data_IF_673720352533
#
_entry.id   IF_673720352533
#
_cell.length_a   1.000
_cell.length_b   1.000
_cell.length_c   1.000
_cell.angle_alpha   90.00
_cell.angle_beta   90.00
_cell.angle_gamma   90.00
#
_symmetry.space_group_name_H-M   'P 1'
#
loop_
_entity.id
_entity.type
_entity.pdbx_description
1 polymer ?
#
# COMPACT_ATOMS: atom_id res chain seq x y z
N UNK A 1 -28.05 43.94 5.91
CA UNK A 1 -27.62 42.94 6.30
C UNK A 1 -27.31 42.78 7.67
N UNK A 2 -28.00 42.10 8.82
CA UNK A 2 -27.68 42.02 9.91
C UNK A 2 -26.95 40.68 10.07
N UNK A 3 -25.97 41.03 10.65
CA UNK A 3 -24.71 39.57 10.68
C UNK A 3 -25.14 38.79 12.10
N UNK A 4 -25.32 37.50 11.99
CA UNK A 4 -25.73 36.72 13.22
C UNK A 4 -24.41 36.78 14.53
N UNK A 5 -24.12 36.98 15.81
CA UNK A 5 -22.93 37.17 15.87
C UNK A 5 -23.08 35.78 16.24
N UNK A 6 -22.30 34.96 15.95
CA UNK A 6 -21.66 33.47 16.26
C UNK A 6 -20.88 33.03 17.39
N UNK A 7 -21.59 33.18 18.88
CA UNK A 7 -20.50 32.92 20.27
C UNK A 7 -20.45 31.83 20.20
N UNK A 8 -19.41 31.12 19.99
CA UNK A 8 -18.74 29.75 20.10
C UNK A 8 -18.23 29.68 21.78
N UNK A 9 -19.13 29.34 22.51
CA UNK A 9 -18.72 28.88 23.67
C UNK A 9 -17.59 28.18 23.92
N UNK A 10 -15.90 28.09 23.92
CA UNK A 10 -15.47 27.13 24.37
C UNK A 10 -15.93 27.07 25.27
N UNK A 11 -16.07 25.16 25.65
CA UNK A 11 -16.25 24.67 26.83
C UNK A 11 -14.71 24.76 27.29
N UNK A 12 -15.07 24.82 28.77
CA UNK A 12 -13.98 25.68 30.00
C UNK A 12 -13.06 24.07 30.05
N UNK A 13 -13.56 22.77 30.09
CA UNK A 13 -12.91 21.32 30.23
C UNK A 13 -12.92 20.77 29.28
N UNK A 14 -11.47 20.71 29.39
CA UNK A 14 -11.42 19.37 28.21
C UNK A 14 -12.17 17.78 28.11
N UNK A 15 -13.16 17.78 27.30
CA UNK A 15 -13.68 16.25 27.37
C UNK A 15 -13.15 15.53 26.83
N UNK A 16 -12.34 14.41 28.29
CA UNK A 16 -11.82 13.78 28.17
C UNK A 16 -12.23 11.95 28.00
N UNK A 17 -11.96 11.57 26.93
CA UNK A 17 -12.03 9.56 26.41
C UNK A 17 -12.80 9.41 28.57
N UNK A 18 -13.87 8.76 28.26
CA UNK A 18 -14.12 8.16 29.55
C UNK A 18 -13.41 6.64 29.87
N UNK A 19 -13.14 6.18 28.55
CA UNK A 19 -12.13 4.55 28.97
C UNK A 19 -10.58 5.09 28.64
N UNK A 20 -10.25 6.12 28.63
CA UNK A 20 -8.69 6.04 28.42
C UNK A 20 -7.80 7.53 29.33
N UNK A 21 -9.35 8.26 29.49
CA UNK A 21 -8.13 9.68 30.03
C UNK A 21 -8.13 10.77 29.13
N UNK A 22 -7.29 10.23 27.56
CA UNK A 22 -7.33 11.08 26.42
C UNK A 22 -8.59 12.19 25.92
N UNK A 23 -7.35 13.27 26.20
CA UNK A 23 -8.14 14.47 25.67
C UNK A 23 -8.78 14.87 23.89
N UNK A 24 -8.02 13.94 23.21
CA UNK A 24 -8.47 13.47 21.29
C UNK A 24 -9.53 12.62 21.62
N UNK A 25 -10.74 13.50 21.65
CA UNK A 25 -11.85 12.61 21.64
C UNK A 25 -12.59 13.12 20.09
N UNK A 26 -13.13 12.33 19.63
CA UNK A 26 -13.95 12.41 18.40
C UNK A 26 -15.42 12.42 19.34
N UNK A 27 -15.96 14.10 18.86
CA UNK A 27 -17.52 14.15 19.62
C UNK A 27 -17.16 13.69 21.11
N UNK A 28 -18.60 13.17 21.82
CA UNK A 28 -19.21 12.57 22.22
C UNK A 28 -19.40 11.67 23.17
N UNK A 29 -18.14 10.87 22.22
CA UNK A 29 -17.97 9.37 22.69
C UNK A 29 -16.42 9.16 22.92
N UNK A 30 -16.20 8.09 22.25
CA UNK A 30 -14.36 7.52 22.47
C UNK A 30 -13.40 8.54 21.83
N UNK A 31 -12.11 8.47 22.72
CA UNK A 31 -11.04 8.92 21.45
C UNK A 31 -11.30 7.69 20.41
N UNK A 32 -10.50 7.80 19.52
CA UNK A 32 -10.19 7.10 18.09
C UNK A 32 -9.83 6.02 18.87
N UNK A 33 -8.63 5.79 19.86
CA UNK A 33 -7.89 4.43 20.17
C UNK A 33 -8.77 3.63 20.16
N UNK A 34 -9.90 3.75 21.85
CA UNK A 34 -10.58 3.33 22.20
C UNK A 34 -11.91 3.14 21.75
N UNK A 35 -12.29 3.69 20.75
CA UNK A 35 -13.24 3.42 19.72
C UNK A 35 -12.77 2.32 18.55
N UNK A 36 -11.63 2.43 17.94
CA UNK A 36 -11.19 1.00 17.39
C UNK A 36 -10.75 0.00 18.08
N UNK A 37 -10.53 0.13 19.55
CA UNK A 37 -10.35 -1.27 20.18
C UNK A 37 -11.33 -2.12 20.55
N UNK A 38 -12.20 -1.34 20.87
CA UNK A 38 -13.73 -1.48 21.31
C UNK A 38 -13.94 -2.28 20.08
N UNK A 39 -14.13 -1.89 18.35
CA UNK A 39 -14.02 -2.59 16.96
C UNK A 39 -13.72 -3.52 17.04
N UNK A 40 -12.57 -3.78 17.33
CA UNK A 40 -11.30 -4.72 17.58
C UNK A 40 -12.14 -6.11 18.61
N UNK A 41 -12.36 -5.21 19.32
CA UNK A 41 -12.75 -6.53 20.58
C UNK A 41 -14.22 -7.33 20.57
N UNK A 42 -14.88 -6.32 19.71
CA UNK A 42 -16.26 -6.71 19.55
C UNK A 42 -15.82 -8.12 18.50
N UNK A 43 -15.58 -9.12 18.98
CA UNK A 43 -15.73 -10.56 18.22
C UNK A 43 -16.54 -10.61 16.91
N UNK A 44 -16.97 -10.75 15.87
CA UNK A 44 -17.53 -11.43 15.41
C UNK A 44 -17.71 -12.38 15.97
N UNK A 45 -18.74 -13.46 16.18
CA UNK A 45 -19.05 -14.47 16.53
C UNK A 45 -18.70 -15.54 15.98
N UNK A 46 -17.91 -16.33 16.36
CA UNK A 46 -16.84 -17.06 15.54
C UNK A 46 -17.91 -18.17 14.25
N UNK A 47 -17.95 -18.23 13.47
CA UNK A 47 -18.94 -19.33 12.56
C UNK A 47 -18.61 -20.66 13.28
N UNK A 48 -19.52 -21.28 13.25
CA UNK A 48 -19.62 -22.65 13.65
C UNK A 48 -18.69 -23.50 12.77
N UNK A 49 -17.76 -23.44 11.96
CA UNK A 49 -16.97 -24.10 11.03
C UNK A 49 -15.97 -22.89 10.50
N UNK A 50 -15.06 -22.74 11.47
CA UNK A 50 -13.81 -21.92 10.94
C UNK A 50 -12.86 -22.78 11.11
N UNK A 51 -12.54 -22.93 9.06
CA UNK A 51 -11.07 -23.07 9.20
C UNK A 51 -10.59 -21.26 9.35
N UNK A 52 -9.40 -21.27 10.55
CA UNK A 52 -9.12 -19.88 10.57
C UNK A 52 -8.13 -19.47 9.14
N UNK A 53 -8.36 -18.28 9.16
CA UNK A 53 -7.96 -17.47 8.35
C UNK A 53 -5.78 -17.46 8.23
N UNK A 54 -5.61 -18.25 9.41
CA UNK A 54 -4.06 -18.74 9.78
C UNK A 54 -4.02 -20.60 9.19
N UNK A 55 -5.27 -20.77 9.08
CA UNK A 55 -4.93 -22.66 8.65
C UNK A 55 -5.60 -22.02 7.53
N UNK A 56 -6.31 -21.50 6.42
CA UNK A 56 -6.47 -21.42 5.64
C UNK A 56 -5.53 -20.41 4.92
N UNK A 57 -4.48 -19.44 5.46
CA UNK A 57 -3.00 -19.29 4.83
C UNK A 57 -2.06 -20.50 5.29
N UNK A 58 -2.30 -21.27 5.74
CA UNK A 58 -0.99 -22.10 6.34
C UNK A 58 -1.32 -23.25 5.07
N UNK A 59 -2.62 -23.22 4.35
CA UNK A 59 -2.79 -24.57 3.42
C UNK A 59 -2.45 -23.89 2.20
N UNK A 60 -2.29 -22.91 1.84
CA UNK A 60 -1.68 -22.07 1.03
C UNK A 60 0.13 -22.29 0.85
N UNK A 61 0.46 -23.39 0.42
CA UNK A 61 1.63 -23.61 0.32
C UNK A 61 2.40 -22.73 -0.41
N UNK A 62 2.42 -21.06 -0.59
CA UNK A 62 2.98 -20.37 -1.53
C UNK A 62 4.28 -20.48 -1.54
N UNK A 63 5.08 -21.42 -0.92
CA UNK A 63 6.63 -21.86 -0.85
C UNK A 63 6.97 -22.10 -1.96
N UNK A 64 5.94 -22.77 -3.17
CA UNK A 64 6.94 -23.18 -4.25
C UNK A 64 5.88 -22.41 -5.94
N UNK A 65 4.57 -21.43 -5.65
CA UNK A 65 4.52 -20.14 -6.37
C UNK A 65 5.89 -19.69 -7.05
N UNK A 66 6.64 -20.11 -8.08
CA UNK A 66 7.68 -19.81 -8.53
C UNK A 66 7.21 -17.92 -8.84
N UNK A 67 7.04 -17.18 -8.03
CA UNK A 67 6.14 -15.98 -8.31
C UNK A 67 6.81 -15.31 -9.80
N UNK A 68 6.17 -15.28 -11.00
CA UNK A 68 7.17 -14.86 -12.05
C UNK A 68 5.90 -13.68 -12.42
N UNK A 69 6.77 -12.92 -13.40
CA UNK A 69 6.15 -11.78 -14.23
C UNK A 69 7.11 -11.82 -15.39
N UNK A 70 5.83 -12.18 -16.45
CA UNK A 70 6.70 -12.76 -17.62
C UNK A 70 8.05 -13.62 -17.32
N UNK A 71 9.46 -13.00 -17.64
CA UNK A 71 10.55 -13.94 -17.73
C UNK A 71 11.24 -13.58 -16.31
N UNK A 72 11.22 -12.93 -15.43
CA UNK A 72 10.97 -12.30 -14.38
C UNK A 72 10.86 -13.27 -13.25
N UNK A 73 11.92 -14.10 -12.44
CA UNK A 73 11.75 -14.69 -11.32
C UNK A 73 11.73 -13.73 -9.84
N UNK A 74 10.15 -13.37 -9.16
CA UNK A 74 10.89 -12.25 -8.40
C UNK A 74 11.17 -13.28 -6.69
N UNK A 75 11.90 -12.43 -6.43
CA UNK A 75 12.52 -13.01 -4.72
C UNK A 75 12.09 -12.34 -4.07
N UNK A 76 11.94 -11.18 -4.13
CA UNK A 76 11.76 -10.34 -2.95
C UNK A 76 10.86 -8.96 -3.64
N UNK A 77 10.07 -8.23 -2.39
CA UNK A 77 9.98 -6.64 -2.71
C UNK A 77 11.26 -6.46 -1.78
N UNK A 78 11.66 -5.00 -2.43
CA UNK A 78 13.05 -4.54 -1.57
C UNK A 78 12.42 -2.58 -1.86
N UNK A 79 11.04 -2.59 -2.08
CA UNK A 79 10.79 -0.89 -1.71
C UNK A 79 9.45 -1.07 -2.42
N UNK A 80 8.64 0.08 -2.00
CA UNK A 80 7.25 0.15 -2.19
C UNK A 80 6.97 1.72 -2.52
N UNK A 81 6.76 2.49 -3.51
CA UNK A 81 6.22 4.00 -3.30
C UNK A 81 5.12 4.59 -3.53
N UNK A 82 4.52 5.64 -3.62
CA UNK A 82 3.33 5.88 -4.11
C UNK A 82 2.68 5.05 -5.83
N UNK A 83 3.91 5.26 -6.92
CA UNK A 83 3.68 4.61 -7.86
C UNK A 83 2.95 3.09 -8.06
N UNK A 84 3.98 2.51 -7.27
CA UNK A 84 4.14 0.89 -7.58
C UNK A 84 5.41 0.41 -6.84
N UNK A 85 5.88 -0.86 -7.11
CA UNK A 85 6.46 -1.49 -6.03
C UNK A 85 8.15 -2.04 -6.85
N UNK A 86 8.80 -1.92 -6.17
CA UNK A 86 10.42 -2.39 -6.66
C UNK A 86 10.57 -4.07 -6.02
N UNK A 87 10.23 -4.88 -6.86
CA UNK A 87 11.02 -6.51 -6.37
C UNK A 87 12.54 -6.36 -7.18
N UNK A 88 13.32 -7.41 -6.03
CA UNK A 88 13.87 -8.05 -6.53
C UNK A 88 13.85 -9.58 -7.24
N UNK A 89 14.40 -9.31 -8.43
CA UNK A 89 14.15 -10.31 -9.50
C UNK A 89 15.32 -11.29 -10.06
N UNK A 90 14.87 -11.99 -10.57
CA UNK A 90 16.05 -12.83 -11.14
C UNK A 90 15.76 -12.98 -12.83
N UNK A 91 16.39 -12.64 -13.85
CA UNK A 91 16.15 -12.85 -14.82
C UNK A 91 17.12 -13.43 -15.62
N UNK A 92 17.21 -14.68 -16.22
CA UNK A 92 18.08 -15.45 -16.71
C UNK A 92 19.18 -15.70 -15.71
N UNK A 93 20.31 -15.03 -15.63
CA UNK A 93 21.62 -15.65 -15.15
C UNK A 93 21.43 -14.50 -14.14
N UNK A 94 21.07 -13.19 -14.17
CA UNK A 94 21.34 -11.78 -13.77
C UNK A 94 19.83 -11.53 -12.48
N UNK A 95 20.38 -10.63 -11.31
CA UNK A 95 19.69 -10.17 -10.41
C UNK A 95 19.36 -8.90 -11.00
N UNK A 96 18.22 -8.41 -11.05
CA UNK A 96 17.67 -6.93 -11.47
C UNK A 96 16.67 -6.58 -10.34
N UNK A 97 16.34 -5.19 -10.45
CA UNK A 97 15.24 -4.44 -10.00
C UNK A 97 13.95 -3.98 -10.73
N UNK A 98 12.92 -4.97 -10.21
CA UNK A 98 12.02 -5.17 -11.19
C UNK A 98 10.66 -3.79 -10.65
N UNK A 99 10.82 -2.70 -11.18
CA UNK A 99 9.46 -1.38 -10.71
C UNK A 99 8.31 -1.93 -11.45
N UNK A 100 7.31 -2.27 -10.82
CA UNK A 100 6.01 -2.60 -11.61
C UNK A 100 4.89 -1.20 -10.55
N UNK A 101 3.97 -1.12 -11.74
CA UNK A 101 2.59 -0.25 -11.48
C UNK A 101 1.91 -0.95 -10.44
N UNK A 102 1.32 -0.79 -9.18
CA UNK A 102 0.18 -1.39 -8.63
C UNK A 102 -1.00 -1.50 -9.16
N UNK A 103 -1.85 -2.81 -8.81
CA UNK A 103 -3.02 -2.79 -9.40
C UNK A 103 -3.67 -2.21 -9.42
N UNK A 104 -4.21 -0.88 -8.79
CA UNK A 104 -5.05 -0.32 -8.81
C UNK A 104 -4.64 1.45 -9.07
N UNK A 105 -3.50 0.86 -9.58
CA UNK A 105 -3.06 2.74 -10.49
C UNK A 105 -2.77 1.80 -12.23
N UNK A 106 -3.18 1.07 -12.26
CA UNK A 106 -2.89 0.14 -13.62
C UNK A 106 -3.50 1.19 -14.70
N UNK A 107 -5.37 1.07 -14.64
CA UNK A 107 -6.06 1.75 -15.07
C UNK A 107 -5.96 3.18 -15.15
N UNK A 108 -5.29 3.87 -14.55
CA UNK A 108 -4.98 4.95 -14.22
C UNK A 108 -4.38 5.52 -15.67
N UNK A 109 -4.70 5.93 -16.81
CA UNK A 109 -3.96 6.31 -17.90
C UNK A 109 -3.06 7.98 -17.55
N UNK A 110 -3.14 8.59 -16.97
CA UNK A 110 -1.87 9.54 -15.96
C UNK A 110 -1.11 8.99 -15.24
N UNK A 111 -0.98 7.79 -15.11
CA UNK A 111 -0.14 7.38 -14.11
C UNK A 111 0.46 6.49 -14.61
N UNK A 112 0.18 5.85 -15.51
CA UNK A 112 1.02 5.27 -17.50
C UNK A 112 1.30 6.22 -17.82
N UNK A 113 1.37 7.01 -18.27
CA UNK A 113 1.73 7.92 -18.94
C UNK A 113 3.39 8.56 -17.95
N UNK A 114 2.70 8.98 -16.66
CA UNK A 114 4.39 9.46 -15.78
C UNK A 114 5.19 7.95 -15.41
N UNK A 115 4.91 7.05 -15.39
CA UNK A 115 5.57 5.35 -15.31
C UNK A 115 6.47 5.65 -16.76
N UNK A 116 5.96 5.76 -18.01
CA UNK A 116 6.82 5.78 -19.50
C UNK A 116 7.13 7.25 -19.52
N UNK A 117 7.38 8.05 -18.96
CA UNK A 117 8.04 9.53 -18.51
C UNK A 117 9.09 9.13 -18.03
N UNK A 118 8.81 8.39 -16.59
CA UNK A 118 10.33 7.96 -15.84
C UNK A 118 11.17 7.00 -16.61
N UNK A 119 10.79 6.51 -17.10
CA UNK A 119 11.51 5.19 -17.91
C UNK A 119 12.45 6.13 -19.05
N UNK A 120 11.23 6.31 -19.75
CA UNK A 120 12.30 6.83 -21.02
C UNK A 120 13.40 8.59 -20.44
N UNK A 121 13.15 9.01 -19.61
CA UNK A 121 14.17 9.96 -19.01
C UNK A 121 15.26 9.03 -18.52
N UNK A 122 15.09 8.29 -17.90
CA UNK A 122 16.10 7.39 -16.63
C UNK A 122 17.16 6.62 -17.93
N UNK A 123 16.52 6.36 -19.09
CA UNK A 123 16.85 5.11 -20.24
C UNK A 123 17.68 5.78 -21.14
N UNK A 124 17.76 7.41 -21.08
CA UNK A 124 19.15 8.09 -21.57
C UNK A 124 20.08 8.50 -20.67
N UNK A 125 19.76 8.17 -19.68
CA UNK A 125 21.14 8.97 -18.34
C UNK A 125 22.28 7.49 -18.66
N UNK A 126 23.50 8.07 -18.83
CA UNK A 126 24.48 7.00 -19.17
C UNK A 126 25.60 7.68 -17.96
N UNK A 127 25.31 7.30 -16.75
CA UNK A 127 26.62 7.64 -16.14
C UNK A 127 26.93 6.98 -14.71
N UNK A 128 28.27 6.73 -14.53
CA UNK A 128 28.35 5.67 -13.22
C UNK A 128 27.57 5.63 -11.88
N UNK A 129 27.18 6.86 -11.55
CA UNK A 129 26.25 6.93 -11.05
C UNK A 129 24.63 6.47 -10.93
N UNK A 130 24.55 6.28 -11.89
CA UNK A 130 22.92 5.92 -12.35
C UNK A 130 22.71 4.76 -12.89
N UNK A 131 21.93 3.89 -12.37
CA UNK A 131 21.32 2.24 -12.69
C UNK A 131 20.97 2.84 -14.43
N UNK A 132 21.52 1.84 -14.79
CA UNK A 132 21.14 2.03 -16.08
C UNK A 132 19.20 0.90 -16.34
N UNK A 133 18.65 1.69 -17.34
CA UNK A 133 17.51 0.76 -17.47
C UNK A 133 17.95 -0.59 -18.49
N UNK A 134 17.31 -1.76 -18.16
CA UNK A 134 17.71 -2.34 -19.19
C UNK A 134 16.51 -3.07 -20.24
N UNK A 135 15.41 -2.62 -19.68
CA UNK A 135 13.99 -3.54 -20.56
C UNK A 135 12.91 -2.90 -19.78
N UNK A 136 12.11 -2.23 -20.71
CA UNK A 136 10.43 -1.74 -20.57
C UNK A 136 9.66 -2.92 -21.42
N UNK A 137 8.97 -3.15 -20.38
CA UNK A 137 7.78 -3.72 -21.01
C UNK A 137 6.10 -3.71 -20.48
N UNK A 138 5.16 -4.13 -21.81
CA UNK A 138 4.08 -4.13 -21.45
C UNK A 138 3.32 -5.26 -22.01
N UNK A 139 3.06 -6.02 -21.04
CA UNK A 139 2.32 -7.21 -21.10
C UNK A 139 1.53 -7.80 -20.13
N UNK A 140 0.90 -8.95 -20.10
CA UNK A 140 -0.63 -9.07 -19.19
C UNK A 140 -0.48 -8.62 -18.03
N UNK A 141 0.95 -8.78 -17.49
CA UNK A 141 0.95 -8.83 -16.06
C UNK A 141 1.35 -7.61 -15.51
N UNK A 142 0.61 -6.23 -16.42
CA UNK A 142 1.38 -5.30 -16.74
C UNK A 142 2.44 -4.58 -16.76
N UNK A 143 2.44 -3.21 -16.99
CA UNK A 143 3.96 -2.07 -17.34
C UNK A 143 4.56 -2.26 -16.36
N UNK A 144 5.89 -2.75 -17.00
CA UNK A 144 7.18 -3.26 -15.96
C UNK A 144 8.60 -2.21 -16.53
N UNK A 145 9.61 -1.86 -15.80
CA UNK A 145 10.91 -2.08 -15.85
C UNK A 145 11.93 -2.39 -15.24
N UNK A 146 13.02 -2.66 -15.72
CA UNK A 146 13.63 -3.54 -15.16
C UNK A 146 15.29 -3.00 -15.71
#
# INVERSE_FOLDING_TARGET
>A
MSGIPVSIRLQKEPLTCPQCGSASRIGRSLCLSCLLAQGLRARVSPPQSEETLEDVLGELDMRDAEWRVGDYQILEEIGCGGIGVVYRARHRRHIVALKRILPYHAESRETLLRFRREAETAAGLLHPNILPISEVSEGDDGPGIA
#
